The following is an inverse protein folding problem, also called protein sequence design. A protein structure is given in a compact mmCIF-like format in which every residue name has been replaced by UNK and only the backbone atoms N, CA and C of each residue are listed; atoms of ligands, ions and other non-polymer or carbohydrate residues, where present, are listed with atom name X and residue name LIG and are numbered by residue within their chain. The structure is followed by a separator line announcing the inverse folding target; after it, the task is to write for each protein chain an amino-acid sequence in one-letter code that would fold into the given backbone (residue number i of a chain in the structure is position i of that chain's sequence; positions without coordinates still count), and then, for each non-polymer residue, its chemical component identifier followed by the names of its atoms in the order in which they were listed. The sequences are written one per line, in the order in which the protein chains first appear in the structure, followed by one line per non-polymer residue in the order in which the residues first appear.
data_IF_529271541191
#
_entry.id   IF_529271541191
#
_cell.length_a   1.000
_cell.length_b   1.000
_cell.length_c   1.000
_cell.angle_alpha   90.00
_cell.angle_beta   90.00
_cell.angle_gamma   90.00
#
_symmetry.space_group_name_H-M   'P 1'
#
loop_
_entity.id
_entity.type
_entity.pdbx_description
1 polymer ?
#
# COMPACT_ATOMS: atom_id res chain seq x y z
N UNK A 1 30.83 10.78 -4.67
CA UNK A 1 30.61 11.44 -3.40
C UNK A 1 31.84 11.73 -2.57
N UNK A 2 32.35 12.72 -2.64
CA UNK A 2 33.48 12.89 -1.65
C UNK A 2 32.65 13.24 -0.52
N UNK A 3 33.41 11.75 0.69
CA UNK A 3 33.25 11.82 2.41
C UNK A 3 34.48 12.39 2.70
N UNK A 4 35.32 13.65 1.97
CA UNK A 4 36.27 14.17 3.09
C UNK A 4 37.06 14.87 1.90
N UNK A 5 37.05 16.07 2.66
CA UNK A 5 38.21 17.15 2.40
C UNK A 5 39.08 16.96 2.95
N UNK A 6 39.96 16.31 2.27
CA UNK A 6 41.24 15.60 2.65
C UNK A 6 42.33 16.52 3.50
N UNK A 7 42.13 17.17 4.19
CA UNK A 7 43.48 17.97 5.05
C UNK A 7 42.95 17.90 6.67
N UNK A 8 41.92 17.13 6.81
CA UNK A 8 42.00 16.99 8.71
C UNK A 8 40.80 15.50 8.84
N UNK A 9 41.02 14.99 9.75
CA UNK A 9 40.58 13.82 10.14
C UNK A 9 39.19 14.06 10.81
N UNK A 10 38.37 15.58 11.00
CA UNK A 10 37.18 16.19 11.28
C UNK A 10 36.60 15.90 10.24
N UNK A 11 35.22 15.77 10.60
CA UNK A 11 33.91 15.88 9.49
C UNK A 11 33.61 16.79 9.75
N UNK A 12 33.90 17.61 8.23
CA UNK A 12 33.55 18.62 7.91
C UNK A 12 32.35 18.56 6.98
N UNK A 13 31.06 19.32 7.20
CA UNK A 13 30.20 18.85 5.81
C UNK A 13 30.79 19.39 4.53
N UNK A 14 30.32 19.10 3.41
CA UNK A 14 30.59 19.34 1.96
C UNK A 14 29.43 20.54 1.81
N UNK A 15 30.34 21.52 1.91
CA UNK A 15 29.22 23.11 1.89
C UNK A 15 29.46 23.24 0.46
N UNK A 16 28.15 22.91 -0.81
CA UNK A 16 28.53 22.92 -2.07
C UNK A 16 27.16 23.47 -2.65
N UNK A 17 26.69 23.79 -3.80
CA UNK A 17 26.06 24.40 -4.94
C UNK A 17 26.63 23.68 -6.28
N UNK A 18 25.75 23.26 -7.22
CA UNK A 18 25.39 23.08 -8.76
C UNK A 18 24.57 23.66 -9.73
N UNK A 19 24.41 24.28 -10.61
CA UNK A 19 23.36 24.79 -11.42
C UNK A 19 23.61 24.80 -12.52
N UNK A 20 22.96 24.11 -13.94
CA UNK A 20 23.65 24.21 -15.24
C UNK A 20 22.24 25.52 -15.78
N UNK A 21 23.25 26.51 -16.10
CA UNK A 21 22.52 27.78 -16.91
C UNK A 21 22.74 27.96 -18.32
N UNK A 22 23.23 27.35 -19.03
CA UNK A 22 23.37 27.16 -20.01
C UNK A 22 21.78 26.93 -21.04
N UNK A 23 20.74 26.74 -20.06
CA UNK A 23 19.31 26.92 -20.67
C UNK A 23 18.86 28.22 -20.41
N UNK A 24 19.54 29.22 -19.63
CA UNK A 24 18.85 30.22 -19.32
C UNK A 24 19.09 31.66 -20.24
N UNK A 25 20.03 31.98 -20.00
CA UNK A 25 20.91 32.85 -20.68
C UNK A 25 22.28 32.85 -21.77
N UNK A 26 22.20 32.12 -22.75
CA UNK A 26 23.66 31.97 -23.80
C UNK A 26 24.51 31.55 -23.35
N UNK A 27 24.71 31.18 -21.96
CA UNK A 27 26.19 31.70 -21.38
C UNK A 27 27.03 30.15 -21.32
N UNK A 28 26.32 28.74 -22.02
CA UNK A 28 26.82 27.67 -22.13
C UNK A 28 27.66 27.14 -20.73
N UNK A 29 27.61 27.59 -19.45
CA UNK A 29 28.47 27.14 -18.59
C UNK A 29 27.57 26.42 -17.46
N UNK A 30 28.14 25.55 -16.64
CA UNK A 30 28.04 24.91 -15.40
C UNK A 30 28.75 25.76 -14.11
N UNK A 31 27.48 26.71 -13.48
CA UNK A 31 27.97 27.07 -12.62
C UNK A 31 28.14 26.02 -10.95
N UNK A 32 29.49 25.65 -10.63
CA UNK A 32 29.51 25.13 -9.41
C UNK A 32 30.05 26.74 -8.53
N UNK A 33 29.34 26.39 -6.86
CA UNK A 33 29.86 27.11 -5.94
C UNK A 33 30.13 26.43 -4.72
N UNK A 34 31.44 26.82 -4.18
CA UNK A 34 31.84 26.03 -2.78
C UNK A 34 32.09 26.99 -1.70
N UNK A 35 31.89 26.17 -0.56
CA UNK A 35 32.41 26.99 0.92
C UNK A 35 33.71 28.06 0.50
N UNK A 36 33.23 28.90 1.05
CA UNK A 36 34.17 29.48 1.09
C UNK A 36 36.01 29.85 2.00
N UNK A 37 36.85 30.20 2.41
CA UNK A 37 37.93 30.16 2.98
C UNK A 37 38.99 29.07 2.50
N UNK A 38 39.52 29.40 0.66
CA UNK A 38 40.64 28.72 0.53
C UNK A 38 40.86 27.18 -0.09
N UNK A 39 39.73 26.53 0.32
CA UNK A 39 39.90 25.04 0.26
C UNK A 39 40.18 24.82 -1.20
N UNK A 40 40.84 23.90 -1.31
CA UNK A 40 41.71 23.28 -2.84
C UNK A 40 40.30 22.04 -3.03
N UNK A 41 40.15 21.86 -4.63
CA UNK A 41 39.43 21.38 -5.08
C UNK A 41 39.91 20.57 -6.44
N UNK A 42 39.24 19.51 -6.52
CA UNK A 42 39.61 18.51 -7.74
C UNK A 42 38.47 18.55 -8.76
N UNK A 43 38.24 18.93 -10.36
CA UNK A 43 37.40 18.43 -10.80
C UNK A 43 37.96 17.50 -11.70
N UNK A 44 37.24 16.57 -12.11
CA UNK A 44 37.58 15.49 -13.52
C UNK A 44 36.74 16.15 -14.42
N UNK A 45 37.04 15.98 -16.30
CA UNK A 45 36.37 16.08 -16.96
C UNK A 45 36.91 15.35 -18.05
N UNK A 46 35.76 14.77 -18.78
CA UNK A 46 36.27 13.99 -20.22
C UNK A 46 36.66 14.97 -21.52
N UNK A 47 36.49 16.05 -21.29
CA UNK A 47 37.24 16.76 -21.91
C UNK A 47 37.94 18.01 -21.59
N UNK A 48 39.08 18.72 -22.00
CA UNK A 48 39.96 19.54 -21.83
C UNK A 48 39.08 20.91 -21.52
N UNK A 49 38.89 21.21 -20.22
CA UNK A 49 38.43 22.62 -19.53
C UNK A 49 39.23 23.10 -18.59
N UNK A 50 39.17 24.26 -18.93
CA UNK A 50 39.90 25.39 -18.36
C UNK A 50 39.26 26.65 -17.35
N UNK A 51 38.26 25.99 -16.28
CA UNK A 51 37.20 27.06 -15.43
C UNK A 51 37.82 27.77 -14.69
N UNK A 52 36.78 29.03 -15.30
CA UNK A 52 36.81 30.55 -15.23
C UNK A 52 36.82 30.36 -13.43
N UNK A 53 37.29 30.75 -12.06
CA UNK A 53 37.21 30.70 -11.16
C UNK A 53 37.00 32.21 -10.60
N UNK A 54 35.56 32.19 -10.18
CA UNK A 54 35.18 33.56 -9.13
C UNK A 54 35.65 33.25 -7.56
N UNK A 55 37.24 33.73 -7.28
CA UNK A 55 37.37 33.85 -5.62
C UNK A 55 37.99 35.02 -4.66
N UNK A 56 37.47 36.02 -5.84
CA UNK A 56 37.80 37.68 -5.09
C UNK A 56 39.56 37.73 -5.60
N UNK A 57 40.30 36.52 -6.01
CA UNK A 57 41.67 36.94 -6.46
C UNK A 57 41.77 36.91 -8.31
N UNK A 58 41.24 35.99 -8.81
CA UNK A 58 41.63 35.64 -10.51
C UNK A 58 40.46 36.65 -11.00
N UNK A 59 39.08 36.51 -10.30
CA UNK A 59 37.86 37.45 -11.02
C UNK A 59 37.47 37.79 -9.31
N UNK A 60 36.03 38.96 -9.57
CA UNK A 60 35.32 39.35 -8.11
C UNK A 60 34.57 38.95 -8.08
N UNK A 61 34.23 38.27 -6.92
CA UNK A 61 33.31 38.21 -6.46
C UNK A 61 31.97 39.64 -6.00
N UNK A 62 30.45 39.00 -6.56
CA UNK A 62 29.78 37.83 -6.75
C UNK A 62 29.95 37.59 -8.38
N UNK A 63 29.95 36.24 -8.82
CA UNK A 63 29.82 36.14 -9.88
C UNK A 63 28.19 36.41 -10.27
N UNK A 64 27.86 37.05 -11.33
CA UNK A 64 26.64 37.89 -11.66
C UNK A 64 26.23 37.32 -12.68
N UNK A 65 25.03 36.35 -12.85
CA UNK A 65 24.05 35.75 -14.04
C UNK A 65 23.58 36.67 -14.84
N UNK A 66 23.37 36.49 -15.75
CA UNK A 66 22.81 37.84 -16.99
C UNK A 66 21.31 37.61 -16.33
N UNK A 67 21.25 36.95 -15.75
CA UNK A 67 19.88 36.46 -15.29
C UNK A 67 19.29 37.66 -13.98
N UNK A 68 20.25 38.27 -12.98
CA UNK A 68 19.97 38.68 -12.06
C UNK A 68 20.69 37.97 -10.97
N UNK A 69 20.99 36.48 -10.87
CA UNK A 69 21.35 36.07 -9.86
C UNK A 69 22.47 35.93 -9.63
N UNK A 70 22.99 36.37 -8.13
CA UNK A 70 24.00 36.35 -7.60
C UNK A 70 24.82 35.27 -7.07
N UNK A 71 25.89 34.59 -7.49
CA UNK A 71 26.48 33.81 -6.72
C UNK A 71 27.68 33.98 -5.90
N UNK A 72 27.97 34.24 -4.57
CA UNK A 72 28.94 34.52 -3.42
C UNK A 72 29.05 33.06 -3.31
N UNK A 73 30.81 33.35 -2.15
CA UNK A 73 31.25 31.68 -1.58
C UNK A 73 29.90 31.34 -0.61
N UNK A 74 29.52 29.95 0.01
CA UNK A 74 28.72 29.59 0.99
C UNK A 74 29.75 29.60 2.25
N UNK A 75 29.44 30.14 3.25
CA UNK A 75 30.08 30.27 4.56
C UNK A 75 28.60 29.42 5.56
N UNK A 76 27.79 28.55 5.32
CA UNK A 76 27.31 27.81 5.55
C UNK A 76 26.10 26.83 4.87
N UNK A 77 25.96 25.69 5.53
CA UNK A 77 24.98 25.10 4.94
C UNK A 77 23.46 25.90 4.85
N UNK A 78 22.47 25.61 3.55
CA UNK A 78 21.69 26.32 3.28
C UNK A 78 20.49 25.32 4.45
N UNK A 79 19.40 26.02 4.91
CA UNK A 79 18.66 25.35 5.58
C UNK A 79 17.76 24.29 5.84
N UNK A 80 17.57 23.82 3.78
CA UNK A 80 17.19 23.11 3.25
C UNK A 80 18.22 21.46 2.99
N UNK A 81 19.60 21.77 3.17
CA UNK A 81 20.69 20.95 2.54
C UNK A 81 21.07 20.16 4.02
N UNK A 82 20.79 19.08 4.00
CA UNK A 82 21.78 18.46 4.88
C UNK A 82 22.61 17.16 4.44
N UNK A 83 23.83 17.24 4.84
CA UNK A 83 24.68 15.91 4.56
C UNK A 83 24.31 14.89 4.12
N UNK A 84 23.44 14.65 4.17
CA UNK A 84 22.47 13.03 4.13
C UNK A 84 21.17 12.67 3.43
N UNK A 85 20.70 13.82 2.51
CA UNK A 85 19.80 13.77 2.02
C UNK A 85 18.02 12.94 2.13
N UNK A 86 18.43 12.66 3.79
CA UNK A 86 17.52 11.70 4.15
C UNK A 86 17.30 11.46 5.35
N UNK A 87 16.41 12.36 6.30
CA UNK A 87 16.48 12.27 8.15
C UNK A 87 16.08 11.23 7.77
N UNK A 88 16.74 10.42 9.52
CA UNK A 88 16.07 8.87 10.16
C UNK A 88 15.23 9.11 11.56
N UNK A 89 15.65 10.95 11.94
CA UNK A 89 15.50 11.45 13.13
C UNK A 89 14.30 12.37 13.53
N UNK A 90 13.92 12.11 11.62
CA UNK A 90 12.36 12.92 12.07
C UNK A 90 11.43 12.68 10.61
N UNK A 91 10.24 13.47 11.25
CA UNK A 91 8.53 12.98 10.23
C UNK A 91 9.71 13.76 8.51
N UNK A 92 9.75 13.25 7.68
CA UNK A 92 9.43 13.89 6.29
C UNK A 92 8.12 14.22 6.23
N UNK A 93 8.00 15.78 5.17
CA UNK A 93 7.39 16.38 5.23
C UNK A 93 7.18 16.62 3.57
N UNK A 94 6.11 16.05 2.80
CA UNK A 94 5.93 16.42 1.33
C UNK A 94 5.20 17.32 1.14
N UNK A 95 5.15 19.05 0.90
CA UNK A 95 4.00 20.24 0.95
C UNK A 95 3.92 20.25 -0.26
N UNK A 96 4.45 20.00 -1.47
CA UNK A 96 4.04 19.87 -2.82
C UNK A 96 2.47 19.66 -3.23
N UNK A 97 2.20 20.51 -4.72
CA UNK A 97 0.47 20.10 -4.51
C UNK A 97 0.67 18.44 -5.20
N UNK A 98 1.26 17.66 -5.73
CA UNK A 98 1.38 17.01 -6.32
C UNK A 98 2.73 16.34 -6.08
N UNK A 99 2.65 15.34 -5.39
CA UNK A 99 4.05 14.49 -4.84
C UNK A 99 4.54 12.92 -5.47
N UNK A 100 4.84 12.82 -7.10
CA UNK A 100 5.41 12.06 -7.33
C UNK A 100 6.47 11.42 -7.24
N UNK A 101 6.58 9.69 -6.79
CA UNK A 101 8.16 9.19 -6.89
C UNK A 101 7.82 7.80 -7.85
N UNK A 102 9.40 7.94 -8.59
CA UNK A 102 8.91 7.12 -9.82
C UNK A 102 9.84 5.76 -9.24
N UNK A 103 10.49 5.92 -7.79
CA UNK A 103 10.59 4.25 -7.79
C UNK A 103 9.73 4.19 -6.18
N UNK A 104 9.85 2.89 -5.26
CA UNK A 104 9.54 2.67 -4.75
C UNK A 104 9.95 3.06 -3.43
N UNK A 105 8.65 3.17 -2.61
CA UNK A 105 8.88 4.16 -1.45
C UNK A 105 8.85 2.86 -0.01
N UNK A 106 9.86 3.35 0.61
CA UNK A 106 10.13 2.33 1.47
C UNK A 106 10.26 3.19 2.76
N UNK A 107 9.58 2.47 3.75
CA UNK A 107 8.91 3.29 5.38
C UNK A 107 9.19 2.57 6.30
N UNK A 108 10.63 2.84 7.14
CA UNK A 108 11.21 1.41 7.96
C UNK A 108 11.61 0.39 7.47
N UNK A 109 11.91 0.59 6.08
CA UNK A 109 12.79 -0.18 5.29
C UNK A 109 13.48 0.25 4.04
N UNK A 110 14.67 -0.63 4.17
CA UNK A 110 16.02 0.08 3.23
C UNK A 110 15.90 -0.22 1.51
N UNK A 111 14.49 -1.98 1.98
CA UNK A 111 14.65 -2.86 0.79
C UNK A 111 13.11 -2.93 0.66
N UNK A 112 12.62 -1.86 0.26
CA UNK A 112 10.85 -2.06 -0.21
C UNK A 112 10.72 -3.11 -1.45
N UNK A 113 9.86 -4.18 -1.44
CA UNK A 113 9.33 -5.29 -2.09
C UNK A 113 8.06 -5.05 -2.95
N UNK A 114 7.93 -3.96 -2.69
CA UNK A 114 6.98 -3.45 -3.33
C UNK A 114 7.24 -2.16 -3.90
N UNK A 115 6.18 -1.38 -4.54
CA UNK A 115 6.71 0.34 -4.28
C UNK A 115 6.20 1.11 -3.81
N UNK A 116 5.48 0.07 -2.56
CA UNK A 116 4.93 1.34 -1.22
C UNK A 116 5.04 -0.46 -0.42
N UNK A 117 6.02 -0.05 0.52
CA UNK A 117 6.55 -1.45 1.49
C UNK A 117 6.36 0.09 2.88
N UNK A 118 5.69 -0.63 3.96
CA UNK A 118 5.67 -0.09 5.61
C UNK A 118 5.98 -1.25 6.15
N UNK A 119 7.14 -1.35 7.04
CA UNK A 119 7.23 -2.11 8.15
C UNK A 119 7.41 -1.36 9.57
N UNK A 120 5.76 -1.42 9.67
CA UNK A 120 4.86 -1.13 10.89
C UNK A 120 3.52 -0.75 10.85
N UNK A 121 2.54 -0.03 11.30
CA UNK A 121 1.44 0.52 10.91
C UNK A 121 1.14 1.47 9.87
N UNK A 122 0.06 1.37 9.53
CA UNK A 122 -0.29 2.26 8.82
C UNK A 122 -1.69 2.93 9.55
N UNK A 123 -1.90 4.09 9.71
CA UNK A 123 -3.20 4.51 9.96
C UNK A 123 -3.71 5.12 9.12
N UNK A 124 -4.83 5.33 8.35
CA UNK A 124 -5.72 5.34 7.62
C UNK A 124 -6.93 5.59 7.85
N UNK A 125 -7.57 6.85 7.94
CA UNK A 125 -9.24 6.87 7.52
C UNK A 125 -9.99 5.86 6.74
N UNK A 126 -9.79 5.86 5.42
CA UNK A 126 -9.93 5.42 4.03
C UNK A 126 -8.67 4.28 3.87
N UNK A 127 -9.11 3.39 2.98
CA UNK A 127 -8.63 2.08 2.32
C UNK A 127 -9.37 2.42 0.87
N UNK A 128 -9.09 2.50 -0.43
CA UNK A 128 -9.75 2.02 -1.17
C UNK A 128 -9.23 0.95 -2.11
N UNK A 129 -9.01 -0.26 -2.33
CA UNK A 129 -8.28 -1.08 -3.08
C UNK A 129 -9.03 -1.18 -4.27
N UNK A 130 -8.67 -1.38 -5.05
CA UNK A 130 -9.05 -1.48 -6.98
C UNK A 130 -8.85 -2.71 -7.39
N UNK A 131 -9.48 -3.84 -7.51
CA UNK A 131 -9.27 -5.10 -7.60
C UNK A 131 -10.04 -5.01 -9.19
N UNK A 132 -8.76 -5.58 -9.85
CA UNK A 132 -9.50 -6.17 -11.23
C UNK A 132 -10.13 -7.68 -11.26
N UNK A 133 -10.41 -8.36 -9.97
CA UNK A 133 -11.15 -9.08 -9.50
C UNK A 133 -12.38 -9.53 -9.77
N UNK A 134 -13.32 -10.17 -10.18
CA UNK A 134 -14.95 -9.88 -10.13
C UNK A 134 -15.26 -10.28 -8.81
N UNK A 135 -16.41 -9.22 -8.52
CA UNK A 135 -17.63 -9.25 -7.53
C UNK A 135 -18.04 -11.02 -7.41
N UNK A 136 -18.28 -11.29 -6.21
CA UNK A 136 -18.59 -12.87 -6.12
C UNK A 136 -19.87 -13.08 -6.69
N UNK A 137 -20.83 -12.24 -7.45
CA UNK A 137 -21.86 -12.24 -7.19
C UNK A 137 -22.64 -13.62 -8.03
N UNK A 138 -21.61 -14.14 -8.63
CA UNK A 138 -21.93 -15.30 -9.39
C UNK A 138 -22.50 -16.40 -8.53
N UNK A 139 -22.42 -16.60 -6.93
CA UNK A 139 -22.74 -17.18 -6.03
C UNK A 139 -24.41 -17.70 -6.45
N UNK A 140 -24.95 -16.70 -6.25
CA UNK A 140 -26.51 -16.94 -6.61
C UNK A 140 -27.04 -17.36 -8.61
N UNK A 141 -25.71 -17.20 -9.38
CA UNK A 141 -26.32 -17.45 -10.48
C UNK A 141 -26.52 -19.00 -10.76
N UNK A 142 -27.41 -19.05 -12.14
CA UNK A 142 -27.87 -20.92 -12.15
C UNK A 142 -26.75 -21.34 -12.64
N UNK A 143 -26.60 -22.30 -11.56
CA UNK A 143 -25.54 -23.62 -12.03
C UNK A 143 -23.99 -23.33 -10.94
N UNK A 144 -23.97 -22.42 -10.54
CA UNK A 144 -22.96 -22.18 -9.12
C UNK A 144 -23.58 -23.61 -8.55
N UNK A 145 -22.04 -24.11 -8.20
CA UNK A 145 -21.88 -25.55 -7.43
C UNK A 145 -21.66 -25.39 -6.39
N UNK A 146 -22.79 -25.24 -5.43
CA UNK A 146 -22.26 -25.16 -3.78
C UNK A 146 -22.06 -26.54 -3.34
N UNK A 147 -20.66 -26.41 -2.53
CA UNK A 147 -20.47 -27.25 -1.74
C UNK A 147 -21.56 -28.01 -0.77
N UNK A 148 -21.48 -29.16 -0.23
CA UNK A 148 -22.71 -29.57 0.54
C UNK A 148 -22.09 -29.25 2.38
N UNK A 149 -22.97 -28.82 2.61
CA UNK A 149 -22.55 -28.59 4.87
C UNK A 149 -21.75 -29.76 4.73
N UNK A 150 -22.27 -31.21 4.76
CA UNK A 150 -21.25 -32.40 4.98
C UNK A 150 -20.02 -32.24 4.63
N UNK A 151 -19.40 -32.03 3.08
CA UNK A 151 -17.94 -31.85 2.24
C UNK A 151 -17.71 -30.69 3.15
N UNK A 152 -18.26 -29.35 3.61
CA UNK A 152 -17.74 -28.48 4.50
C UNK A 152 -17.16 -29.12 5.66
N UNK A 153 -18.10 -29.83 6.30
CA UNK A 153 -18.01 -30.41 7.81
C UNK A 153 -16.40 -31.79 7.71
N UNK A 154 -16.56 -32.16 6.62
CA UNK A 154 -14.98 -32.79 6.31
C UNK A 154 -14.01 -31.98 6.22
N UNK A 155 -14.09 -31.14 5.80
CA UNK A 155 -12.95 -30.34 5.04
C UNK A 155 -12.37 -29.37 5.80
N UNK A 156 -12.87 -28.87 6.64
CA UNK A 156 -12.67 -28.10 8.05
C UNK A 156 -12.65 -28.91 9.04
N UNK A 157 -12.85 -30.13 9.60
CA UNK A 157 -12.26 -30.99 10.25
C UNK A 157 -11.51 -31.40 9.75
N UNK A 158 -10.54 -31.88 8.41
CA UNK A 158 -8.85 -31.91 8.40
C UNK A 158 -8.28 -30.72 8.01
N UNK A 159 -8.68 -29.79 7.83
CA UNK A 159 -7.74 -29.13 7.43
C UNK A 159 -7.79 -27.53 7.94
N UNK A 160 -8.95 -27.49 9.47
CA UNK A 160 -8.99 -26.68 10.04
C UNK A 160 -9.16 -24.72 9.85
N UNK A 161 -9.58 -24.98 8.53
CA UNK A 161 -10.10 -23.43 7.78
C UNK A 161 -11.13 -23.61 6.80
N UNK A 162 -12.02 -22.57 6.65
CA UNK A 162 -12.73 -22.88 5.31
C UNK A 162 -12.13 -23.10 4.20
N UNK A 163 -12.74 -23.68 3.06
CA UNK A 163 -12.36 -24.04 1.78
C UNK A 163 -12.36 -22.29 1.27
N UNK A 164 -11.25 -22.39 0.44
CA UNK A 164 -11.24 -20.74 -0.65
C UNK A 164 -10.80 -20.14 0.65
N UNK A 165 -10.17 -20.25 1.45
CA UNK A 165 -9.92 -19.21 2.42
C UNK A 165 -8.29 -19.68 2.89
N UNK A 166 -7.15 -18.70 3.00
CA UNK A 166 -6.02 -19.51 3.27
C UNK A 166 -5.59 -19.87 4.76
N UNK A 167 -5.15 -20.62 5.05
CA UNK A 167 -4.77 -21.16 6.35
C UNK A 167 -3.77 -20.41 6.41
N UNK A 168 -3.56 -20.36 8.26
CA UNK A 168 -3.60 -19.08 8.92
C UNK A 168 -1.81 -19.53 8.80
N UNK A 169 -1.08 -21.02 8.75
CA UNK A 169 0.03 -21.24 8.42
C UNK A 169 0.75 -20.48 6.82
N UNK A 170 -0.06 -20.79 5.94
CA UNK A 170 0.00 -19.81 4.76
C UNK A 170 -0.15 -18.05 4.89
N UNK A 171 -0.82 -17.68 5.24
CA UNK A 171 -1.22 -15.94 5.79
C UNK A 171 0.51 -15.83 6.62
N UNK A 172 0.81 -16.54 7.52
CA UNK A 172 1.82 -15.92 8.08
C UNK A 172 2.96 -16.19 7.45
N UNK A 173 3.04 -17.15 5.97
CA UNK A 173 4.61 -17.01 5.30
C UNK A 173 4.07 -16.24 4.30
N UNK A 174 3.46 -16.15 3.70
CA UNK A 174 2.96 -15.70 2.42
C UNK A 174 2.70 -13.86 2.94
N UNK A 175 1.85 -13.59 3.70
CA UNK A 175 1.13 -12.39 4.24
C UNK A 175 -0.27 -12.20 3.82
N UNK A 176 -0.74 -11.69 3.93
CA UNK A 176 -2.76 -11.41 3.40
C UNK A 176 -2.66 -10.25 2.19
N UNK A 177 -3.03 -10.80 1.43
CA UNK A 177 -4.12 -9.47 0.78
C UNK A 177 -5.34 -9.20 1.10
N UNK A 178 -5.55 -7.63 1.30
CA UNK A 178 -6.29 -7.38 1.75
C UNK A 178 -7.40 -6.96 0.64
N UNK A 179 -7.44 -7.08 -0.39
CA UNK A 179 -8.87 -7.09 -0.98
C UNK A 179 -9.11 -8.89 -2.17
N UNK A 180 -7.93 -9.12 -1.44
CA UNK A 180 -8.41 -11.06 -2.22
C UNK A 180 -9.05 -11.37 -1.04
N UNK A 181 -8.67 -10.95 0.32
CA UNK A 181 -9.38 -11.56 1.59
C UNK A 181 -10.66 -10.89 1.62
N UNK A 182 -10.72 -10.29 0.96
CA UNK A 182 -12.22 -9.23 1.72
C UNK A 182 -13.56 -10.33 0.26
N UNK A 183 -13.00 -10.36 -0.87
CA UNK A 183 -13.84 -11.00 -1.96
C UNK A 183 -13.71 -12.31 -1.68
N UNK A 184 -12.91 -12.80 -0.87
CA UNK A 184 -13.29 -14.53 -0.68
C UNK A 184 -14.29 -14.50 0.77
N UNK A 185 -13.75 -13.60 1.46
CA UNK A 185 -15.07 -13.18 2.72
C UNK A 185 -16.32 -12.64 2.36
N UNK A 186 -16.50 -12.07 1.23
CA UNK A 186 -17.42 -11.79 0.76
C UNK A 186 -18.71 -13.35 0.34
N UNK A 187 -18.06 -13.77 -0.54
CA UNK A 187 -18.16 -15.11 -1.67
C UNK A 187 -18.23 -16.05 -0.57
N UNK A 188 -17.74 -16.21 0.78
CA UNK A 188 -18.28 -16.75 2.02
C UNK A 188 -19.41 -16.51 2.74
N UNK A 189 -19.84 -15.08 2.55
CA UNK A 189 -21.25 -14.61 3.39
C UNK A 189 -22.31 -15.05 2.65
N UNK A 190 -22.19 -14.85 0.95
CA UNK A 190 -22.99 -15.01 -0.16
C UNK A 190 -23.40 -16.46 0.06
N UNK A 191 -22.54 -17.56 -0.02
CA UNK A 191 -22.39 -19.08 0.08
C UNK A 191 -23.34 -18.98 1.69
N UNK A 192 -23.33 -18.50 2.61
CA UNK A 192 -23.96 -19.08 3.84
C UNK A 192 -25.67 -18.46 3.73
N UNK A 193 -25.52 -17.22 3.14
CA UNK A 193 -26.78 -16.66 3.04
C UNK A 193 -27.20 -17.66 2.13
N UNK A 194 -26.84 -18.85 1.49
CA UNK A 194 -27.43 -19.28 0.10
C UNK A 194 -27.94 -20.40 1.21
N UNK A 195 -26.98 -21.26 2.11
CA UNK A 195 -27.96 -22.04 3.13
C UNK A 195 -28.56 -21.61 3.83
N UNK A 196 -28.70 -20.69 4.35
CA UNK A 196 -29.98 -20.16 5.18
C UNK A 196 -31.17 -19.77 4.41
N UNK A 197 -31.15 -19.96 3.40
CA UNK A 197 -32.56 -19.40 2.70
C UNK A 197 -32.87 -21.16 1.90
N UNK A 198 -32.06 -21.66 1.83
CA UNK A 198 -32.47 -23.12 1.62
C UNK A 198 -32.88 -24.04 2.82
N UNK A 199 -32.28 -23.92 3.68
CA UNK A 199 -32.75 -24.06 5.10
C UNK A 199 -33.78 -23.53 6.33
N UNK A 200 -34.22 -21.99 5.49
CA UNK A 200 -35.84 -21.86 6.07
C UNK A 200 -36.93 -22.39 4.68
N UNK A 201 -36.10 -22.39 3.57
CA UNK A 201 -37.58 -23.05 2.76
C UNK A 201 -37.74 -24.82 3.29
N UNK A 202 -36.44 -25.49 3.71
CA UNK A 202 -36.80 -26.39 4.27
C UNK A 202 -37.72 -26.70 5.43
N UNK A 203 -37.59 -25.99 6.16
CA UNK A 203 -38.38 -25.73 7.24
C UNK A 203 -39.38 -25.40 7.22
N UNK A 204 -39.97 -24.68 6.69
CA UNK A 204 -41.49 -24.04 6.20
C UNK A 204 -42.04 -25.40 5.66
N UNK A 205 -41.41 -25.92 4.83
CA UNK A 205 -41.60 -27.10 4.16
C UNK A 205 -41.92 -28.16 5.01
N UNK A 206 -41.16 -28.55 5.89
CA UNK A 206 -41.50 -29.56 6.89
C UNK A 206 -42.31 -29.01 8.20
N UNK A 207 -43.08 -27.82 7.88
CA UNK A 207 -44.04 -26.94 9.07
C UNK A 207 -45.33 -27.13 8.20
N UNK A 208 -45.56 -27.10 7.35
CA UNK A 208 -46.40 -27.15 6.10
C UNK A 208 -46.86 -28.81 6.21
N UNK A 209 -45.85 -30.03 6.11
CA UNK A 209 -46.50 -31.32 6.41
C UNK A 209 -46.54 -31.65 7.31
N UNK A 210 -46.04 -30.74 8.57
CA UNK A 210 -46.75 -31.26 10.42
C UNK A 210 -48.53 -30.80 10.38
N UNK A 211 -48.55 -29.47 9.65
CA UNK A 211 -49.68 -28.77 9.97
C UNK A 211 -50.69 -29.98 8.92
N UNK A 212 -50.28 -30.41 7.64
CA UNK A 212 -51.38 -31.31 7.31
C UNK A 212 -51.77 -32.74 7.79
N UNK A 213 -50.64 -33.68 8.19
CA UNK A 213 -50.81 -34.73 8.83
C UNK A 213 -51.81 -34.05 10.44
N UNK A 214 -51.08 -33.42 11.57
CA UNK A 214 -51.74 -32.98 12.19
C UNK A 214 -53.63 -32.67 11.59
N UNK A 215 -53.63 -31.71 10.67
CA UNK A 215 -55.10 -31.42 10.37
C UNK A 215 -55.86 -33.24 9.85
N UNK A 216 -55.00 -33.71 9.33
CA UNK A 216 -55.53 -35.43 8.59
C UNK A 216 -56.01 -36.33 10.43
N UNK A 217 -54.73 -35.95 10.86
CA UNK A 217 -54.92 -36.57 12.57
C UNK A 217 -55.96 -36.42 12.94
N UNK A 218 -56.51 -34.86 12.93
CA UNK A 218 -57.76 -34.51 13.88
C UNK A 218 -58.99 -34.97 13.13
N UNK A 219 -59.10 -34.86 11.63
CA UNK A 219 -60.40 -35.32 11.50
C UNK A 219 -60.34 -36.85 11.60
N UNK A 220 -59.69 -37.70 11.62
CA UNK A 220 -59.57 -39.18 12.44
C UNK A 220 -60.25 -39.22 13.31
N UNK A 221 -59.96 -38.02 14.11
CA UNK A 221 -60.04 -38.64 15.87
C UNK A 221 -61.67 -37.99 15.93
N UNK A 222 -62.14 -37.18 14.89
CA UNK A 222 -63.76 -36.46 15.13
C UNK A 222 -64.54 -37.62 14.34
N UNK A 223 -63.73 -38.17 13.48
CA UNK A 223 -64.75 -39.82 13.16
C UNK A 223 -65.00 -40.62 14.08
N UNK A 224 -63.87 -41.21 14.69
CA UNK A 224 -63.84 -41.78 15.74
C UNK A 224 -64.87 -41.57 16.85
N UNK A 225 -64.35 -40.47 17.28
CA UNK A 225 -65.81 -39.96 18.37
C UNK A 225 -66.89 -39.56 18.60
N UNK A 226 -67.22 -39.23 16.96
CA UNK A 226 -68.45 -39.44 16.78
C UNK A 226 -68.99 -41.54 16.19
N UNK A 227 -68.02 -41.65 16.32
CA UNK A 227 -68.31 -43.11 15.83
C UNK A 227 -68.59 -43.96 17.82
N UNK A 228 -68.11 -43.81 18.10
CA UNK A 228 -68.55 -43.96 19.86
C UNK A 228 -69.61 -43.28 20.60
N UNK A 229 -69.79 -42.14 20.34
CA UNK A 229 -71.13 -42.17 20.87
C UNK A 229 -72.69 -42.22 20.35
N UNK A 230 -72.37 -42.83 19.20
CA UNK A 230 -73.91 -43.78 18.64
C UNK A 230 -73.76 -45.09 19.08
N UNK A 231 -73.10 -45.94 19.32
CA UNK A 231 -72.79 -46.89 20.39
C UNK A 231 -73.34 -47.27 21.69
N UNK A 232 -73.84 -45.99 22.26
CA UNK A 232 -74.35 -45.81 23.44
C UNK A 232 -76.03 -45.76 23.73
#
# INVERSE_FOLDING_TARGET
MQRFNGYDRSNVDFIAGWKDVSYSNGSTCVVIWLRGGGTTYFFHSNYPVDPVVYDGVQNSLPFVESSGSNYTYKTAVDSYVNSYGATIATNTYFNGSSNYFAGSVGVGTLSPDARLAVRGTVHASEVKVDLNVPVPDYVFEPGYKLMSLDEIKSFVKQNHHLPDIPSAKQIAKEGLNLGDMNTRLLKKIEELTRYLIEQENARVQQETELKNTISSLKNRLDVLEKGSEVKR
#
